data_IF_101676634784
#
_entry.id   IF_101676634784
#
_cell.length_a   1.000
_cell.length_b   1.000
_cell.length_c   1.000
_cell.angle_alpha   90.00
_cell.angle_beta   90.00
_cell.angle_gamma   90.00
#
_symmetry.space_group_name_H-M   'P 1'
#
loop_
_entity.id
_entity.type
_entity.pdbx_description
1 polymer ?
#
# COMPACT_ATOMS: atom_id res chain seq x y z
N UNK A 1 -10.87 -25.98 -49.05
CA UNK A 1 -9.36 -25.32 -48.30
C UNK A 1 -9.73 -23.97 -47.88
N UNK A 2 -10.53 -23.32 -48.44
CA UNK A 2 -11.49 -22.09 -47.85
C UNK A 2 -11.82 -21.62 -46.46
N UNK A 3 -12.36 -23.18 -45.65
CA UNK A 3 -13.24 -23.07 -44.62
C UNK A 3 -12.32 -23.29 -43.78
N UNK A 4 -11.07 -23.64 -43.47
CA UNK A 4 -9.93 -24.14 -42.74
C UNK A 4 -9.59 -22.37 -42.47
N UNK A 5 -9.38 -21.50 -43.40
CA UNK A 5 -8.18 -20.33 -43.42
C UNK A 5 -9.60 -19.42 -42.69
N UNK A 6 -10.92 -19.25 -43.03
CA UNK A 6 -11.53 -18.29 -43.00
C UNK A 6 -11.77 -18.45 -41.21
N UNK A 7 -12.05 -19.85 -40.62
CA UNK A 7 -11.86 -20.10 -39.36
C UNK A 7 -11.18 -19.77 -38.50
N UNK A 8 -9.88 -19.70 -38.86
CA UNK A 8 -8.18 -19.21 -38.46
C UNK A 8 -8.43 -17.99 -38.04
N UNK A 9 -8.72 -17.29 -39.26
CA UNK A 9 -8.92 -15.84 -39.12
C UNK A 9 -9.79 -14.86 -38.22
N UNK A 10 -10.97 -15.79 -38.35
CA UNK A 10 -11.99 -15.65 -37.51
C UNK A 10 -11.38 -15.74 -36.00
N UNK A 11 -11.04 -16.80 -35.73
CA UNK A 11 -10.66 -17.20 -34.35
C UNK A 11 -9.56 -16.11 -34.03
N UNK A 12 -8.43 -15.67 -34.81
CA UNK A 12 -7.55 -14.58 -34.19
C UNK A 12 -8.21 -13.18 -34.30
N UNK A 13 -9.69 -12.98 -34.88
CA UNK A 13 -9.80 -11.56 -34.68
C UNK A 13 -10.83 -11.60 -33.04
N UNK A 14 -11.56 -12.50 -32.52
CA UNK A 14 -11.83 -13.16 -31.42
C UNK A 14 -10.68 -12.91 -30.20
N UNK A 15 -9.43 -13.41 -30.42
CA UNK A 15 -8.36 -13.32 -29.33
C UNK A 15 -8.09 -11.54 -28.87
N UNK A 16 -7.75 -10.84 -30.39
CA UNK A 16 -7.46 -9.64 -30.24
C UNK A 16 -8.35 -8.71 -29.44
N UNK A 17 -9.41 -9.27 -29.47
CA UNK A 17 -10.60 -8.09 -28.49
C UNK A 17 -10.52 -8.22 -27.05
N UNK A 18 -9.81 -8.79 -26.48
CA UNK A 18 -10.16 -9.09 -24.90
C UNK A 18 -8.63 -8.56 -24.46
N UNK A 19 -8.39 -7.43 -24.63
CA UNK A 19 -7.20 -6.53 -23.79
C UNK A 19 -7.86 -5.63 -23.39
N UNK A 20 -8.50 -5.80 -22.22
CA UNK A 20 -9.14 -5.21 -21.41
C UNK A 20 -7.95 -4.59 -20.42
N UNK A 21 -7.52 -3.22 -20.93
CA UNK A 21 -6.76 -2.32 -20.23
C UNK A 21 -7.36 -2.46 -18.68
N UNK A 22 -6.49 -2.80 -17.81
CA UNK A 22 -6.70 -2.50 -16.66
C UNK A 22 -5.56 -1.21 -16.17
N UNK A 23 -7.38 -0.43 -16.14
CA UNK A 23 -7.07 0.79 -16.02
C UNK A 23 -7.82 1.69 -14.65
N UNK A 24 -7.24 2.63 -13.93
CA UNK A 24 -7.79 3.29 -12.86
C UNK A 24 -9.36 3.95 -13.50
N UNK A 25 -10.27 3.56 -12.44
CA UNK A 25 -11.99 4.35 -13.32
C UNK A 25 -12.55 5.49 -12.64
N UNK A 26 -12.51 6.35 -13.85
CA UNK A 26 -13.14 7.52 -13.59
C UNK A 26 -13.98 7.85 -12.61
N UNK A 27 -14.53 9.09 -12.03
CA UNK A 27 -15.50 9.10 -11.22
C UNK A 27 -17.12 8.72 -11.57
N UNK A 28 -17.00 8.89 -12.54
CA UNK A 28 -18.27 8.90 -13.59
C UNK A 28 -18.74 7.48 -13.34
N UNK A 29 -17.54 6.73 -13.62
CA UNK A 29 -17.55 4.79 -13.68
C UNK A 29 -17.91 4.77 -12.26
N UNK A 30 -17.57 5.06 -11.40
CA UNK A 30 -18.01 5.01 -10.03
C UNK A 30 -19.19 5.41 -9.73
N UNK A 31 -19.46 6.83 -9.92
CA UNK A 31 -20.94 6.58 -9.75
C UNK A 31 -21.95 6.09 -9.91
N UNK A 32 -21.87 5.81 -11.63
CA UNK A 32 -22.78 5.06 -12.44
C UNK A 32 -22.67 3.15 -11.86
N UNK A 33 -21.62 2.91 -11.39
CA UNK A 33 -21.57 1.99 -10.38
C UNK A 33 -22.23 1.45 -9.00
N UNK A 34 -22.30 3.00 -8.33
CA UNK A 34 -22.83 2.78 -7.11
C UNK A 34 -22.07 2.42 -6.06
N UNK A 35 -20.32 2.46 -6.28
CA UNK A 35 -19.69 1.39 -5.34
C UNK A 35 -18.35 1.93 -5.49
N UNK A 36 -17.98 2.58 -4.57
CA UNK A 36 -16.93 3.03 -4.33
C UNK A 36 -15.79 1.99 -3.60
N UNK A 37 -14.65 1.58 -4.16
CA UNK A 37 -13.61 0.53 -3.87
C UNK A 37 -12.79 1.42 -2.89
N UNK A 38 -12.66 1.26 -1.21
CA UNK A 38 -11.56 1.92 -1.11
C UNK A 38 -9.98 0.79 -0.23
N UNK A 39 -9.30 1.18 -0.61
CA UNK A 39 -7.63 0.50 -0.10
C UNK A 39 -7.19 0.77 1.20
N UNK A 40 -7.14 -0.16 2.41
CA UNK A 40 -6.95 -0.01 3.77
C UNK A 40 -6.04 -0.55 4.21
N UNK A 41 -5.37 -0.38 4.73
CA UNK A 41 -3.69 -1.24 5.48
C UNK A 41 -4.10 -1.90 6.90
N UNK A 42 -5.25 -2.64 7.33
CA UNK A 42 -5.17 -3.48 8.31
C UNK A 42 -4.05 -3.80 9.47
N UNK A 43 -2.91 -3.68 8.79
CA UNK A 43 -1.42 -3.78 10.16
C UNK A 43 -1.27 -2.15 10.20
N UNK A 44 -1.43 -1.61 10.20
CA UNK A 44 -1.37 -0.20 10.42
C UNK A 44 -2.58 0.49 11.78
N UNK A 45 -2.60 -0.20 12.89
CA UNK A 45 -3.89 0.42 13.73
C UNK A 45 -2.88 2.36 14.54
N UNK A 46 -3.87 2.90 14.74
CA UNK A 46 -5.36 3.33 14.57
C UNK A 46 -5.80 3.46 13.05
N UNK A 47 -4.88 3.26 12.06
CA UNK A 47 -5.10 3.79 11.16
C UNK A 47 -6.28 2.60 10.20
N UNK A 48 -5.87 1.51 10.15
CA UNK A 48 -6.87 0.75 9.99
C UNK A 48 -6.68 -0.82 11.00
N UNK A 49 -7.65 -1.72 11.12
CA UNK A 49 -7.72 -3.08 12.05
C UNK A 49 -8.59 -3.53 11.39
N UNK A 50 -8.60 -4.86 11.57
CA UNK A 50 -9.56 -6.01 12.28
C UNK A 50 -10.24 -6.07 13.08
N UNK A 51 -11.34 -5.35 13.38
CA UNK A 51 -12.34 -5.82 14.71
C UNK A 51 -12.21 -7.59 15.00
N UNK A 52 -13.07 -7.72 15.82
CA UNK A 52 -13.56 -8.62 16.45
C UNK A 52 -14.30 -9.52 15.66
N UNK A 53 -15.36 -8.78 14.50
CA UNK A 53 -16.15 -9.47 13.86
C UNK A 53 -15.42 -9.56 12.60
N UNK A 54 -14.04 -9.69 12.24
CA UNK A 54 -13.67 -9.61 11.00
C UNK A 54 -13.89 -8.38 9.91
N UNK A 55 -14.22 -7.28 10.27
CA UNK A 55 -14.61 -6.29 9.61
C UNK A 55 -13.31 -5.12 9.50
N UNK A 56 -12.84 -4.57 8.52
CA UNK A 56 -12.00 -3.52 8.55
C UNK A 56 -12.63 -2.46 9.06
N UNK A 57 -11.77 -1.67 10.21
CA UNK A 57 -12.51 -0.71 10.94
C UNK A 57 -10.93 0.08 11.10
N UNK A 58 -11.18 1.47 11.46
CA UNK A 58 -10.27 2.61 12.19
C UNK A 58 -10.48 3.88 11.00
N UNK A 59 -9.68 4.69 11.49
CA UNK A 59 -9.28 6.30 11.18
C UNK A 59 -9.64 6.20 9.60
N UNK A 60 -8.67 5.24 8.21
CA UNK A 60 -9.01 5.43 7.30
C UNK A 60 -10.29 4.84 7.08
N UNK A 61 -10.64 3.57 7.32
CA UNK A 61 -12.07 2.75 7.11
C UNK A 61 -13.31 4.10 7.23
N UNK A 62 -13.29 5.08 8.42
CA UNK A 62 -14.40 6.20 8.53
C UNK A 62 -14.30 7.03 7.74
N UNK A 63 -13.16 7.33 7.04
CA UNK A 63 -12.73 8.84 6.05
C UNK A 63 -13.51 8.05 4.77
N UNK A 64 -13.02 6.85 4.36
CA UNK A 64 -13.79 6.04 3.36
C UNK A 64 -15.26 6.29 3.25
N UNK A 65 -15.92 5.82 4.43
CA UNK A 65 -17.06 5.54 4.81
C UNK A 65 -17.93 6.73 4.42
N UNK A 66 -17.12 8.00 4.97
CA UNK A 66 -17.82 9.38 4.80
C UNK A 66 -17.57 9.85 3.52
N UNK A 67 -16.76 9.82 2.64
CA UNK A 67 -16.68 9.98 1.52
C UNK A 67 -17.86 8.98 0.74
N UNK A 68 -18.01 7.98 0.73
CA UNK A 68 -18.67 7.22 0.03
C UNK A 68 -20.17 7.42 0.25
N UNK A 69 -20.51 8.39 1.60
CA UNK A 69 -21.67 8.51 1.97
C UNK A 69 -22.33 9.94 1.20
N UNK A 70 -21.30 10.79 1.22
CA UNK A 70 -20.91 12.27 0.34
C UNK A 70 -21.15 11.97 -1.00
N UNK A 71 -20.35 10.92 -1.43
CA UNK A 71 -20.49 10.43 -3.04
C UNK A 71 -22.10 9.90 -3.43
N UNK A 72 -22.69 9.40 -2.39
CA UNK A 72 -24.47 8.69 -2.32
C UNK A 72 -23.93 7.41 -2.81
N UNK A 73 -23.21 6.57 -3.04
CA UNK A 73 -22.54 5.30 -3.38
C UNK A 73 -22.28 4.39 -2.26
N UNK A 74 -22.06 2.79 -2.35
CA UNK A 74 -21.84 2.16 -1.14
C UNK A 74 -20.31 1.72 -1.10
N UNK A 75 -19.35 1.59 0.09
CA UNK A 75 -18.20 1.81 0.20
C UNK A 75 -18.15 -0.29 0.15
N UNK A 76 -16.78 -0.22 -0.28
CA UNK A 76 -16.24 -1.49 -0.56
C UNK A 76 -15.34 -1.39 0.06
N UNK A 77 -14.50 -1.71 1.36
CA UNK A 77 -13.41 -2.11 1.48
C UNK A 77 -12.54 -2.86 1.15
N UNK A 78 -11.42 -2.87 0.71
CA UNK A 78 -10.38 -3.91 0.41
C UNK A 78 -9.16 -3.73 1.06
N UNK A 79 -8.57 -4.63 1.34
CA UNK A 79 -7.23 -4.83 2.14
C UNK A 79 -6.42 -4.67 1.38
N UNK A 80 -5.35 -4.21 1.42
CA UNK A 80 -4.33 -3.34 0.37
C UNK A 80 -2.73 -3.19 0.92
N UNK A 81 -2.21 -4.11 1.19
CA UNK A 81 -0.92 -3.76 1.56
C UNK A 81 -0.15 -2.55 0.92
N UNK A 82 1.69 -2.59 1.94
CA UNK A 82 2.09 -1.41 1.85
C UNK A 82 2.41 -1.34 0.04
N UNK A 83 3.07 -2.40 -0.57
CA UNK A 83 3.44 -2.58 -1.95
C UNK A 83 2.40 -2.84 -2.64
N UNK A 84 1.41 -3.23 -2.22
CA UNK A 84 0.01 -2.78 -3.76
C UNK A 84 -0.81 -1.71 -3.75
N UNK A 85 -0.31 -0.66 -3.15
CA UNK A 85 -1.41 0.45 -3.09
C UNK A 85 -1.69 1.13 -4.19
N UNK A 86 -0.20 1.51 -5.08
CA UNK A 86 0.01 2.10 -6.13
C UNK A 86 -0.52 1.29 -7.08
N UNK A 87 -0.03 -0.20 -7.50
CA UNK A 87 -0.69 -0.71 -8.65
C UNK A 87 -2.01 -1.04 -8.76
N UNK A 88 -3.01 -1.28 -7.21
CA UNK A 88 -4.24 -1.19 -7.36
C UNK A 88 -5.20 -0.16 -7.57
N UNK A 89 -4.68 0.95 -7.66
CA UNK A 89 -4.89 2.20 -7.75
C UNK A 89 -5.22 2.13 -9.17
N UNK A 90 -3.64 2.00 -10.10
CA UNK A 90 -3.04 2.43 -11.54
C UNK A 90 -4.05 1.26 -12.15
N UNK A 91 -4.64 0.34 -11.41
CA UNK A 91 -4.78 -1.00 -12.08
C UNK A 91 -6.62 -1.67 -11.90
N UNK A 92 -7.61 -0.29 -11.23
CA UNK A 92 -8.91 -0.22 -11.40
C UNK A 92 -9.11 -1.00 -10.23
N UNK A 93 -8.54 -2.12 -9.47
CA UNK A 93 -8.71 -2.73 -8.47
C UNK A 93 -9.71 -2.20 -7.34
N UNK A 94 -9.00 -0.99 -6.89
CA UNK A 94 -9.50 -0.20 -5.84
C UNK A 94 -9.52 1.42 -6.67
N UNK A 95 -10.43 2.59 -6.54
CA UNK A 95 -10.58 3.74 -6.85
C UNK A 95 -9.74 5.11 -5.65
N UNK A 96 -9.43 4.43 -4.46
CA UNK A 96 -8.85 5.53 -3.78
C UNK A 96 -8.35 4.45 -2.72
N UNK A 97 -6.91 5.11 -1.92
CA UNK A 97 -6.37 3.87 -1.20
C UNK A 97 -6.09 5.00 0.11
N UNK A 98 -5.99 4.51 1.11
CA UNK A 98 -5.53 5.25 2.07
C UNK A 98 -4.00 4.21 2.75
N UNK A 99 -3.62 4.39 3.93
CA UNK A 99 -2.72 3.32 4.84
C UNK A 99 -1.87 4.46 4.75
N UNK A 100 -1.35 5.62 5.48
CA UNK A 100 -0.10 6.19 5.59
C UNK A 100 0.61 6.12 4.35
N UNK A 101 0.45 6.20 3.19
CA UNK A 101 0.34 6.64 1.82
C UNK A 101 1.25 8.27 1.62
N UNK A 102 2.66 8.11 1.97
CA UNK A 102 3.32 9.12 1.45
C UNK A 102 3.50 9.82 0.57
N UNK A 103 3.14 10.89 0.18
CA UNK A 103 3.31 11.82 -1.56
C UNK A 103 4.53 11.98 -1.78
N UNK A 104 4.86 11.54 -2.99
CA UNK A 104 5.90 11.74 -3.79
C UNK A 104 6.20 12.14 -4.99
N UNK A 105 7.34 11.82 -5.66
CA UNK A 105 7.25 12.65 -6.68
C UNK A 105 7.25 11.41 -8.01
N UNK A 106 7.91 9.91 -7.76
CA UNK A 106 7.71 8.37 -8.45
C UNK A 106 6.55 8.24 -8.41
N UNK A 107 5.36 8.28 -7.09
CA UNK A 107 4.17 8.19 -6.79
C UNK A 107 3.19 9.01 -7.86
N UNK A 108 3.72 10.18 -7.55
CA UNK A 108 2.59 11.09 -8.39
C UNK A 108 2.88 11.37 -10.18
N UNK A 109 3.83 10.12 -10.84
CA UNK A 109 3.43 10.00 -11.98
C UNK A 109 2.73 9.01 -12.25
N UNK A 110 2.38 7.68 -11.47
CA UNK A 110 1.43 6.86 -12.08
C UNK A 110 0.21 7.10 -11.15
N UNK A 111 -0.13 8.35 -10.09
CA UNK A 111 -1.61 8.26 -9.44
C UNK A 111 -1.38 9.78 -8.77
N UNK A 112 -2.46 10.10 -8.73
CA UNK A 112 -2.86 11.44 -8.20
C UNK A 112 -3.24 11.75 -6.95
N UNK A 113 -3.05 12.44 -5.92
CA UNK A 113 -3.16 13.01 -4.25
C UNK A 113 -3.94 13.93 -4.23
N UNK A 114 -4.90 13.38 -3.36
CA UNK A 114 -5.80 14.97 -2.23
C UNK A 114 -4.93 15.42 -1.57
N UNK A 115 -5.55 16.66 -0.85
CA UNK A 115 -4.97 17.53 0.56
C UNK A 115 -4.46 16.47 1.45
N UNK A 116 -3.34 16.76 2.03
CA UNK A 116 -2.76 15.94 3.31
C UNK A 116 -4.06 15.78 4.28
N UNK A 117 -4.42 14.58 4.19
CA UNK A 117 -5.18 13.78 5.36
C UNK A 117 -4.46 13.76 6.88
N UNK A 118 -3.29 13.51 7.03
CA UNK A 118 -2.46 13.85 8.17
C UNK A 118 -0.65 13.87 7.82
N UNK A 119 -0.51 14.35 8.77
CA UNK A 119 1.00 14.84 8.81
C UNK A 119 2.05 13.48 9.86
N UNK A 120 2.86 13.03 9.09
CA UNK A 120 3.83 11.98 10.16
C UNK A 120 5.10 12.42 10.26
N UNK A 121 5.78 12.02 11.25
CA UNK A 121 7.09 12.25 11.23
C UNK A 121 8.40 11.16 11.41
N UNK A 122 9.55 11.54 10.68
CA UNK A 122 9.93 9.96 10.73
C UNK A 122 10.54 9.95 11.42
N UNK A 123 10.94 8.41 11.78
CA UNK A 123 12.06 8.46 12.90
C UNK A 123 12.16 6.91 12.92
N UNK A 124 12.40 6.20 14.04
CA UNK A 124 12.77 4.67 14.52
C UNK A 124 12.11 4.00 15.29
N UNK A 125 12.14 2.94 15.71
CA UNK A 125 11.45 1.46 16.33
C UNK A 125 12.47 0.93 17.18
N UNK A 126 13.07 0.95 18.00
CA UNK A 126 14.03 -0.07 18.45
C UNK A 126 13.61 -0.94 19.96
N UNK A 127 14.17 -1.46 20.13
CA UNK A 127 14.13 -2.43 21.75
C UNK A 127 15.31 -1.64 22.66
N UNK A 128 14.71 -1.58 23.79
CA UNK A 128 15.57 -1.07 25.17
C UNK A 128 16.69 -2.10 25.05
N UNK A 129 16.97 -2.96 24.59
CA UNK A 129 18.39 -3.95 24.39
C UNK A 129 19.27 -3.72 23.63
N UNK A 130 19.08 -3.00 22.65
CA UNK A 130 19.90 -2.12 21.50
C UNK A 130 19.05 -0.64 21.27
N UNK A 131 19.70 0.35 22.19
CA UNK A 131 18.67 1.93 22.11
C UNK A 131 20.26 2.18 20.92
N UNK A 132 19.46 3.31 19.93
CA UNK A 132 20.44 4.39 19.00
C UNK A 132 19.99 5.65 19.83
N UNK A 133 21.31 6.64 19.44
CA UNK A 133 20.92 7.92 20.01
C UNK A 133 20.47 8.35 18.61
N UNK A 134 20.86 8.31 17.41
CA UNK A 134 20.04 8.45 16.40
C UNK A 134 20.28 7.75 15.34
N UNK A 135 19.05 7.63 14.44
CA UNK A 135 18.62 6.59 12.87
C UNK A 135 19.98 6.68 12.11
N UNK A 136 21.23 7.38 12.53
CA UNK A 136 22.06 7.15 11.17
C UNK A 136 22.89 6.83 12.26
N UNK A 137 22.56 6.07 13.36
CA UNK A 137 23.91 5.45 14.02
C UNK A 137 23.62 3.88 14.41
N UNK A 138 22.20 3.67 13.42
CA UNK A 138 22.01 2.07 12.34
C UNK A 138 22.62 2.11 10.97
N UNK A 139 23.72 3.05 10.61
CA UNK A 139 24.07 2.79 9.55
C UNK A 139 25.77 1.77 9.52
N UNK A 140 25.81 0.26 10.30
CA UNK A 140 26.48 -0.36 10.62
C UNK A 140 26.10 -1.72 10.17
N UNK A 141 27.29 -2.26 9.96
CA UNK A 141 27.29 -3.82 9.58
C UNK A 141 26.24 -4.96 10.21
N UNK A 142 26.84 -4.38 11.81
CA UNK A 142 26.20 -5.20 12.64
C UNK A 142 24.67 -4.77 13.19
N UNK A 143 24.22 -4.34 12.22
CA UNK A 143 22.57 -3.35 12.58
C UNK A 143 21.89 -4.24 11.31
N UNK A 144 20.81 -5.22 11.92
CA UNK A 144 19.37 -5.64 11.06
C UNK A 144 18.26 -4.68 11.14
N UNK A 145 17.84 -4.40 10.53
CA UNK A 145 16.98 -3.43 9.89
C UNK A 145 15.61 -4.43 9.84
N UNK A 146 14.34 -4.25 10.36
CA UNK A 146 13.34 -4.74 9.67
C UNK A 146 12.51 -3.95 8.44
N UNK A 147 12.25 -3.53 7.76
CA UNK A 147 11.39 -2.61 6.55
C UNK A 147 9.89 -3.44 5.85
N UNK A 148 9.39 -2.22 6.00
CA UNK A 148 8.06 -2.91 4.42
C UNK A 148 8.39 -2.56 3.82
N UNK A 149 7.92 -3.21 2.38
CA UNK A 149 7.96 -3.70 1.40
C UNK A 149 7.19 -2.35 0.67
N UNK A 150 7.76 -1.68 -0.09
CA UNK A 150 7.19 -0.62 -0.89
C UNK A 150 6.56 0.70 0.44
N UNK A 151 7.09 0.65 0.81
CA UNK A 151 6.96 1.74 2.48
C UNK A 151 7.98 2.74 1.68
N UNK A 152 7.34 4.20 2.17
CA UNK A 152 8.81 5.41 2.17
C UNK A 152 9.88 4.60 2.93
N UNK A 153 9.51 5.04 4.10
CA UNK A 153 11.04 4.62 5.32
C UNK A 153 11.81 3.06 4.55
N UNK A 154 11.59 2.46 4.42
CA UNK A 154 12.39 1.22 3.46
C UNK A 154 13.38 1.90 1.81
N UNK A 155 12.31 2.74 1.30
CA UNK A 155 12.98 3.32 -0.31
C UNK A 155 14.32 4.51 0.89
N UNK A 156 13.99 5.24 2.10
CA UNK A 156 15.03 5.46 2.65
C UNK A 156 16.22 5.03 3.34
N UNK A 157 16.38 4.21 4.40
CA UNK A 157 16.30 3.52 4.47
C UNK A 157 17.77 2.70 3.80
N UNK A 158 17.18 2.05 2.44
CA UNK A 158 17.81 1.52 1.59
C UNK A 158 19.44 2.61 1.11
N UNK A 159 18.18 3.86 1.15
CA UNK A 159 19.46 4.91 0.66
C UNK A 159 20.99 5.24 1.44
N UNK A 160 20.06 5.52 2.60
CA UNK A 160 21.06 6.46 3.19
C UNK A 160 21.46 5.39 4.71
N UNK A 161 20.95 4.22 4.63
CA UNK A 161 21.77 3.14 6.13
C UNK A 161 22.17 2.14 4.89
N UNK A 162 23.47 2.31 4.47
CA UNK A 162 24.13 1.20 3.16
C UNK A 162 24.84 0.19 3.60
N UNK A 163 25.30 0.27 4.56
CA UNK A 163 25.88 -0.47 5.67
C UNK A 163 25.08 -1.35 6.53
N UNK A 164 23.94 -0.93 6.85
CA UNK A 164 23.23 -1.90 7.88
C UNK A 164 22.39 -2.95 6.86
N UNK A 165 22.05 -4.25 7.50
CA UNK A 165 21.48 -5.65 6.97
C UNK A 165 20.08 -5.48 7.07
N UNK A 166 19.07 -5.22 6.10
CA UNK A 166 18.18 -4.77 5.86
C UNK A 166 17.20 -5.84 5.12
N UNK A 167 16.41 -6.50 5.80
CA UNK A 167 15.16 -7.40 5.25
C UNK A 167 13.85 -6.96 5.21
N UNK A 168 13.35 -7.11 4.02
CA UNK A 168 12.19 -6.69 3.73
C UNK A 168 10.93 -7.94 4.46
N UNK A 169 10.05 -7.26 4.59
CA UNK A 169 9.03 -7.64 5.31
C UNK A 169 7.18 -7.01 4.60
N UNK A 170 6.42 -7.83 4.28
CA UNK A 170 5.17 -7.46 3.41
C UNK A 170 4.08 -6.93 4.41
N UNK A 171 4.23 -6.62 5.29
CA UNK A 171 3.44 -6.39 6.21
C UNK A 171 3.80 -5.65 7.57
N UNK A 172 3.59 -4.73 8.29
CA UNK A 172 3.98 -4.40 9.68
C UNK A 172 4.50 -5.20 10.10
N UNK A 173 3.06 -6.16 10.83
CA UNK A 173 2.86 -6.90 12.35
C UNK A 173 4.15 -8.26 12.07
N UNK A 174 4.74 -8.49 10.54
CA UNK A 174 5.73 -9.25 10.63
C UNK A 174 6.78 -8.68 10.87
N UNK A 175 7.05 -7.42 10.25
CA UNK A 175 8.63 -6.90 10.77
C UNK A 175 8.34 -6.22 12.19
N UNK A 176 7.47 -5.66 12.74
CA UNK A 176 7.43 -5.90 14.39
C UNK A 176 7.99 -7.18 15.22
N UNK A 177 7.25 -8.36 14.76
CA UNK A 177 7.75 -9.70 14.95
C UNK A 177 8.86 -9.90 15.39
N UNK A 178 9.60 -9.66 13.85
CA UNK A 178 10.96 -9.67 13.78
C UNK A 178 11.88 -8.92 15.01
N UNK A 179 11.74 -7.72 14.99
CA UNK A 179 12.25 -7.15 16.03
C UNK A 179 11.86 -7.73 17.64
N UNK A 180 10.32 -7.60 17.75
CA UNK A 180 10.54 -8.24 19.30
C UNK A 180 10.80 -9.22 19.58
N UNK A 181 11.41 -10.32 18.57
CA UNK A 181 12.09 -11.63 18.51
C UNK A 181 13.59 -11.53 19.28
N UNK A 182 14.13 -10.54 18.35
CA UNK A 182 15.88 -10.20 18.09
C UNK A 182 16.20 -10.34 16.81
N UNK A 183 15.09 -10.93 15.77
CA UNK A 183 15.75 -10.95 14.47
C UNK A 183 15.75 -9.78 14.02
N UNK A 184 15.64 -9.23 14.14
CA UNK A 184 15.99 -7.18 13.16
C UNK A 184 16.24 -6.48 15.11
N UNK A 185 16.91 -5.46 15.02
CA UNK A 185 17.35 -4.39 15.83
C UNK A 185 16.20 -3.42 16.05
N UNK A 186 16.07 -3.04 14.80
CA UNK A 186 15.44 -1.76 15.04
C UNK A 186 14.35 -1.71 12.99
N UNK A 187 13.28 -0.89 13.09
CA UNK A 187 12.80 -0.53 12.12
C UNK A 187 12.91 1.79 11.51
N UNK A 188 13.46 1.78 11.22
CA UNK A 188 12.24 3.05 10.55
C UNK A 188 11.28 3.38 10.11
N UNK A 189 10.52 4.18 10.54
CA UNK A 189 9.29 4.56 10.07
C UNK A 189 8.57 5.62 10.46
N UNK A 190 7.60 6.08 10.23
CA UNK A 190 7.13 7.50 10.48
C UNK A 190 6.21 6.68 11.82
N UNK A 191 6.16 7.89 12.83
CA UNK A 191 5.96 8.17 13.60
C UNK A 191 4.26 8.71 14.17
N UNK A 192 3.32 8.61 14.42
CA UNK A 192 2.14 9.50 14.97
C UNK A 192 2.47 9.76 16.18
#
# INVERSE_FOLDING_TARGET
MMNKLFKSFFALLIFLSLTISAQARSLDEIMKSGVLKGGVNPGLPPLAKYNEKNELVGFDADIMAKLAEMLGVKLELVKTGSPDRIPFVATGKIDIVMGALTRNYKRQKIVDYTVPVHTEVFGALTTSKKPFAAVMDMNRADVKLAQVRGSMPAGWAKKNLTKANITLFDNYPDAMRAIAQGRADAIVDVID
#
